data_IF_582861625626
#
_entry.id   IF_582861625626
#
_cell.length_a   1.000
_cell.length_b   1.000
_cell.length_c   1.000
_cell.angle_alpha   90.00
_cell.angle_beta   90.00
_cell.angle_gamma   90.00
#
_symmetry.space_group_name_H-M   'P 1'
#
loop_
_entity.id
_entity.type
_entity.pdbx_description
1 polymer ?
#
# COMPACT_ATOMS: atom_id res chain seq x y z
N UNK A 1 -6.15 10.42 -2.45
CA UNK A 1 -7.45 10.06 -2.84
C UNK A 1 -7.56 8.61 -2.75
N UNK A 2 -8.62 8.11 -2.98
CA UNK A 2 -8.42 6.27 -2.75
C UNK A 2 -9.22 6.03 -4.97
N UNK A 3 -7.90 5.00 -5.47
CA UNK A 3 -8.39 4.41 -6.62
C UNK A 3 -8.77 2.94 -6.48
N UNK A 4 -10.06 2.44 -6.66
CA UNK A 4 -10.46 1.05 -7.45
C UNK A 4 -11.98 0.83 -7.24
N UNK A 5 -12.76 -0.20 -7.21
CA UNK A 5 -13.80 -0.21 -7.66
C UNK A 5 -14.80 -0.48 -5.96
N UNK A 6 -15.74 -0.15 -6.23
CA UNK A 6 -16.62 -1.02 -4.65
C UNK A 6 -17.27 -2.39 -4.68
N UNK A 7 -17.03 -2.68 -5.94
CA UNK A 7 -17.31 -4.03 -6.34
C UNK A 7 -16.09 -5.28 -5.98
N UNK A 8 -14.81 -4.62 -6.16
CA UNK A 8 -13.95 -5.32 -5.87
C UNK A 8 -13.25 -4.76 -4.88
N UNK A 9 -12.63 -3.66 -4.57
CA UNK A 9 -11.94 -3.30 -3.41
C UNK A 9 -10.95 -1.77 -4.06
N UNK A 10 -10.27 -1.16 -3.33
CA UNK A 10 -9.04 -0.08 -3.74
C UNK A 10 -7.80 -0.70 -3.85
N UNK A 11 -7.09 -0.49 -5.15
CA UNK A 11 -6.12 -0.92 -5.53
C UNK A 11 -4.99 -0.02 -4.89
N UNK A 12 -5.47 1.03 -4.58
CA UNK A 12 -4.37 2.24 -4.11
C UNK A 12 -4.92 3.42 -3.47
N UNK A 13 -4.15 3.83 -2.27
CA UNK A 13 -4.65 5.58 -1.51
C UNK A 13 -3.50 6.13 -1.92
N UNK A 14 -3.79 7.52 -1.94
CA UNK A 14 -2.52 8.71 -1.73
C UNK A 14 -2.88 9.56 -1.01
N UNK A 15 -1.71 9.78 -0.17
CA UNK A 15 -1.58 10.80 1.31
C UNK A 15 -0.92 11.63 0.47
N UNK A 16 -1.96 13.16 0.62
CA UNK A 16 -1.53 14.32 -0.50
C UNK A 16 -1.59 15.71 0.66
N UNK A 17 -2.35 15.38 1.85
CA UNK A 17 -2.11 16.30 2.68
C UNK A 17 -3.97 16.78 2.48
N UNK A 18 -4.56 16.03 2.02
CA UNK A 18 -5.82 16.65 1.44
C UNK A 18 -7.30 16.64 2.50
N UNK A 19 -6.95 16.18 3.58
CA UNK A 19 -7.40 16.03 4.61
C UNK A 19 -7.01 15.74 5.80
N UNK A 20 -7.40 17.14 6.76
CA UNK A 20 -6.88 17.46 7.90
C UNK A 20 -7.33 16.51 9.51
N UNK A 21 -8.22 15.20 8.95
CA UNK A 21 -7.95 14.55 9.62
C UNK A 21 -6.94 13.12 9.48
N UNK A 22 -6.28 13.23 7.99
CA UNK A 22 -4.88 12.61 7.90
C UNK A 22 -4.40 12.29 9.26
N UNK A 23 -3.69 10.95 9.48
CA UNK A 23 -2.58 10.64 10.33
C UNK A 23 -1.73 9.73 9.58
N UNK A 24 -0.61 10.03 10.09
CA UNK A 24 0.63 8.96 9.07
C UNK A 24 1.19 8.86 10.24
N UNK A 25 1.85 7.66 10.28
CA UNK A 25 2.49 7.08 11.72
C UNK A 25 3.91 6.18 10.86
N UNK A 26 4.35 6.32 9.33
CA UNK A 26 4.71 5.51 8.75
C UNK A 26 4.02 4.06 8.62
N UNK A 27 4.13 3.09 9.40
CA UNK A 27 3.70 1.82 9.74
C UNK A 27 2.46 1.92 9.72
N UNK A 28 1.62 3.19 10.69
CA UNK A 28 0.11 2.93 10.97
C UNK A 28 -0.43 4.15 10.26
N UNK A 29 -1.02 3.91 9.19
CA UNK A 29 -1.84 5.10 8.81
C UNK A 29 -3.48 4.96 9.10
N UNK A 30 -4.17 6.37 10.03
CA UNK A 30 -5.23 6.52 9.84
C UNK A 30 -5.78 7.53 8.65
N UNK A 31 -6.27 7.29 7.89
CA UNK A 31 -6.63 7.53 6.86
C UNK A 31 -8.18 8.31 6.47
N UNK A 32 -8.38 9.27 6.57
CA UNK A 32 -10.10 9.79 6.06
C UNK A 32 -10.76 9.20 4.50
N UNK A 33 -11.75 8.85 4.28
CA UNK A 33 -12.14 8.16 3.82
C UNK A 33 -12.41 9.53 2.41
N UNK A 34 -13.00 9.42 1.62
CA UNK A 34 -13.07 10.48 0.21
C UNK A 34 -14.50 11.34 0.39
N UNK A 35 -14.61 12.45 -0.07
CA UNK A 35 -15.86 12.86 -0.27
C UNK A 35 -16.17 14.19 0.75
N UNK A 36 -17.33 15.15 0.32
CA UNK A 36 -17.63 15.84 1.23
C UNK A 36 -17.03 17.20 1.45
N UNK A 37 -15.62 17.36 0.44
CA UNK A 37 -14.78 18.40 0.50
C UNK A 37 -15.49 19.45 -0.31
N UNK A 38 -14.91 20.66 -0.67
CA UNK A 38 -15.65 21.37 -1.37
C UNK A 38 -15.23 21.15 -2.70
N UNK A 39 -15.30 22.68 -3.70
CA UNK A 39 -14.96 22.29 -5.25
C UNK A 39 -13.62 22.50 -5.47
N UNK A 40 -13.05 22.93 -4.59
CA UNK A 40 -11.17 23.52 -4.53
C UNK A 40 -10.33 21.96 -3.84
N UNK A 41 -11.49 21.21 -3.31
CA UNK A 41 -10.78 19.74 -2.79
C UNK A 41 -10.36 20.24 -1.33
N UNK A 42 -10.69 21.11 -0.39
CA UNK A 42 -9.84 21.58 0.55
C UNK A 42 -10.26 21.13 2.03
N UNK A 43 -11.43 21.78 2.32
CA UNK A 43 -12.38 21.93 3.45
C UNK A 43 -13.69 20.60 3.48
N UNK A 44 -13.52 20.19 4.49
CA UNK A 44 -14.74 19.49 4.57
C UNK A 44 -16.07 20.28 4.86
N UNK A 45 -16.54 20.25 3.83
CA UNK A 45 -18.49 20.85 4.11
C UNK A 45 -19.75 20.05 4.21
N UNK A 46 -19.41 19.03 4.07
CA UNK A 46 -20.46 17.90 4.10
C UNK A 46 -20.25 16.61 4.51
N UNK A 47 -21.22 15.77 5.27
CA UNK A 47 -20.98 14.54 5.60
C UNK A 47 -20.21 13.80 4.01
N UNK A 48 -19.15 12.67 4.62
CA UNK A 48 -19.32 11.90 3.68
C UNK A 48 -19.97 10.57 3.42
N UNK A 49 -20.24 10.19 2.26
CA UNK A 49 -20.91 8.74 1.90
C UNK A 49 -20.25 7.70 1.45
N UNK A 50 -21.09 6.59 2.09
CA UNK A 50 -20.43 5.13 2.41
C UNK A 50 -20.75 4.68 0.91
N UNK A 51 -19.74 5.35 -0.24
CA UNK A 51 -19.99 4.76 -1.69
C UNK A 51 -18.50 4.89 -2.53
N UNK A 52 -18.37 4.52 -3.47
CA UNK A 52 -17.25 4.60 -4.30
C UNK A 52 -15.69 4.15 -3.56
N UNK A 53 -15.00 4.64 -3.24
CA UNK A 53 -13.66 4.29 -2.79
C UNK A 53 -13.84 3.93 -1.19
N UNK A 54 -14.73 4.89 -0.38
CA UNK A 54 -15.27 4.49 1.04
C UNK A 54 -15.66 3.08 1.36
N UNK A 55 -16.46 2.50 0.27
CA UNK A 55 -16.93 1.24 -0.03
C UNK A 55 -15.81 0.24 -0.22
N UNK A 56 -14.93 0.93 -1.39
CA UNK A 56 -13.84 -0.23 -1.88
C UNK A 56 -12.78 -0.16 -1.10
N UNK A 57 -12.70 0.11 -0.01
CA UNK A 57 -11.52 0.01 1.31
C UNK A 57 -12.42 -0.91 2.35
N UNK A 58 -13.59 -0.44 2.50
CA UNK A 58 -14.29 -1.36 3.19
C UNK A 58 -14.31 -3.13 2.88
N UNK A 59 -13.98 -3.07 1.40
CA UNK A 59 -14.15 -4.67 0.94
C UNK A 59 -12.62 -4.89 1.52
N UNK A 60 -11.41 -3.92 0.83
CA UNK A 60 -10.36 -4.84 1.27
C UNK A 60 -9.73 -4.86 2.74
N UNK A 61 -10.88 -4.29 3.61
CA UNK A 61 -11.03 -4.95 5.28
C UNK A 61 -11.59 -6.27 5.33
N UNK A 62 -12.59 -6.21 4.82
CA UNK A 62 -13.37 -7.62 4.42
C UNK A 62 -13.22 -9.05 3.79
N UNK A 63 -12.09 -8.66 2.83
CA UNK A 63 -11.62 -9.65 1.67
C UNK A 63 -9.81 -9.63 2.57
N UNK A 64 -9.83 -8.92 3.09
CA UNK A 64 -8.11 -8.75 3.60
C UNK A 64 -7.22 -8.73 2.37
N UNK A 65 -7.80 -8.07 1.33
CA UNK A 65 -6.77 -7.62 0.01
C UNK A 65 -5.93 -5.87 0.77
N UNK A 66 -4.74 -6.34 -0.25
CA UNK A 66 -3.72 -5.27 -0.06
C UNK A 66 -4.10 -3.89 -0.67
N UNK A 67 -3.72 -3.10 -0.23
CA UNK A 67 -3.78 -1.70 -0.86
C UNK A 67 -1.86 -0.87 -0.78
N UNK A 68 -1.83 -0.88 -1.84
CA UNK A 68 -0.81 0.14 -2.09
C UNK A 68 -0.44 1.56 -1.70
N UNK A 69 0.08 1.77 -0.67
CA UNK A 69 0.37 3.37 -0.33
C UNK A 69 1.17 4.62 -0.93
N UNK A 70 0.99 5.27 -1.26
CA UNK A 70 1.60 6.53 -2.32
C UNK A 70 1.37 7.98 -1.69
N UNK A 71 2.49 8.28 -0.92
CA UNK A 71 3.03 9.41 -0.05
C UNK A 71 3.03 10.79 -1.33
N UNK A 72 2.59 11.70 -1.16
CA UNK A 72 3.18 12.72 -2.04
C UNK A 72 3.95 13.69 -1.41
N UNK A 73 4.79 14.70 -1.87
CA UNK A 73 5.24 15.57 -0.82
C UNK A 73 4.74 16.54 -0.33
N UNK A 74 3.54 16.88 0.09
CA UNK A 74 2.60 17.20 0.62
C UNK A 74 2.68 17.13 2.47
N UNK A 75 2.75 15.67 1.98
CA UNK A 75 2.93 15.00 3.93
C UNK A 75 3.76 14.83 4.48
N UNK A 76 4.37 14.70 5.75
CA UNK A 76 5.49 14.93 6.47
C UNK A 76 6.18 13.85 6.26
N UNK A 77 5.88 12.63 5.59
CA UNK A 77 7.04 11.51 5.09
C UNK A 77 7.04 11.50 3.73
N UNK A 78 6.55 12.42 3.45
CA UNK A 78 6.75 12.08 1.77
C UNK A 78 8.03 12.51 0.87
N UNK A 79 8.04 12.44 -0.15
CA UNK A 79 9.37 12.87 -1.09
C UNK A 79 9.79 14.19 -1.04
N UNK A 80 10.29 14.40 -1.03
CA UNK A 80 10.86 15.78 -1.87
C UNK A 80 10.17 16.63 -2.82
N UNK A 81 9.79 16.38 -3.86
CA UNK A 81 9.09 16.26 -4.65
C UNK A 81 7.77 15.16 -5.16
N UNK A 82 7.02 15.44 -5.98
CA UNK A 82 5.83 14.22 -6.88
C UNK A 82 5.54 13.14 -5.66
N UNK A 83 5.64 12.21 -6.16
CA UNK A 83 4.91 11.05 -5.31
C UNK A 83 5.78 9.66 -5.35
N UNK A 84 5.97 9.06 -3.97
CA UNK A 84 6.69 8.11 -3.45
C UNK A 84 5.70 7.11 -3.07
N UNK A 85 5.75 5.55 -3.71
CA UNK A 85 5.04 4.41 -3.17
C UNK A 85 6.17 3.96 -2.37
N UNK A 86 5.18 3.68 -1.02
CA UNK A 86 5.79 3.28 -0.03
C UNK A 86 5.25 1.42 0.44
N UNK A 87 5.25 1.08 -0.75
CA UNK A 87 5.11 -0.47 0.09
C UNK A 87 3.20 -1.03 -0.19
N UNK A 88 2.95 -1.69 0.36
CA UNK A 88 1.65 -2.81 0.66
C UNK A 88 0.83 -2.15 2.09
N UNK A 89 -0.28 -2.22 2.73
CA UNK A 89 -0.41 -2.34 3.57
C UNK A 89 -1.91 -2.48 3.42
N UNK A 90 -3.02 -2.77 4.92
CA UNK A 90 -3.85 -3.73 4.93
C UNK A 90 -4.97 -2.84 5.77
N UNK A 91 -6.30 -2.94 5.35
CA UNK A 91 -7.17 -2.08 6.13
C UNK A 91 -7.54 -3.26 7.63
N UNK A 92 -6.98 -2.99 8.68
CA UNK A 92 -7.47 -3.33 9.86
C UNK A 92 -8.71 -2.80 10.57
N UNK A 93 -9.33 -2.01 10.08
CA UNK A 93 -10.54 -1.44 10.62
C UNK A 93 -10.88 -0.12 9.70
N UNK A 94 -12.19 -0.03 9.88
CA UNK A 94 -13.13 1.19 9.62
C UNK A 94 -14.21 1.50 10.23
N UNK A 95 -14.56 2.95 10.42
CA UNK A 95 -15.64 3.37 11.14
C UNK A 95 -16.20 4.87 10.92
N UNK A 96 -17.17 5.11 10.75
CA UNK A 96 -17.74 6.87 10.93
C UNK A 96 -17.86 7.17 12.20
N UNK A 97 -17.29 8.60 11.89
CA UNK A 97 -16.63 9.54 13.41
C UNK A 97 -17.19 10.87 12.67
N UNK A 98 -17.21 11.91 13.66
CA UNK A 98 -17.25 13.68 13.54
C UNK A 98 -15.86 13.82 13.47
N UNK A 99 -15.60 14.37 12.28
CA UNK A 99 -14.30 14.76 12.24
C UNK A 99 -14.23 16.37 12.37
N UNK A 100 -12.75 16.95 12.33
CA UNK A 100 -12.47 18.03 12.99
C UNK A 100 -13.27 19.57 12.18
N UNK A 101 -13.84 19.76 11.02
CA UNK A 101 -14.42 20.39 10.64
C UNK A 101 -16.07 20.29 11.25
N UNK A 102 -16.23 18.84 11.76
CA UNK A 102 -18.08 18.93 12.54
C UNK A 102 -18.49 17.87 11.43
N UNK A 103 -18.19 17.54 10.45
CA UNK A 103 -19.00 16.61 9.47
C UNK A 103 -18.50 15.05 9.84
N UNK A 104 -19.28 14.33 9.47
CA UNK A 104 -19.09 12.63 9.69
C UNK A 104 -18.49 12.26 8.45
N UNK A 105 -17.35 11.47 9.01
CA UNK A 105 -16.23 10.71 7.76
C UNK A 105 -15.61 9.41 8.47
N UNK A 106 -15.75 8.81 7.19
CA UNK A 106 -15.11 7.33 7.66
C UNK A 106 -13.62 7.56 7.61
N UNK A 107 -13.37 6.82 8.81
CA UNK A 107 -11.84 6.62 8.97
C UNK A 107 -11.21 5.09 8.60
N UNK A 108 -10.61 4.88 8.31
CA UNK A 108 -9.51 3.49 7.89
C UNK A 108 -8.25 3.22 8.49
N UNK A 109 -8.11 2.18 9.14
CA UNK A 109 -7.33 2.11 9.87
C UNK A 109 -5.82 1.41 8.80
N UNK A 110 -4.86 1.82 8.40
CA UNK A 110 -4.31 0.88 7.33
C UNK A 110 -2.52 0.73 8.39
N UNK A 111 -2.37 -0.86 8.31
CA UNK A 111 -1.06 -0.85 8.34
C UNK A 111 -0.33 -1.70 7.61
N UNK A 112 1.35 -1.82 8.16
CA UNK A 112 1.85 -2.28 7.06
C UNK A 112 1.59 -4.17 7.00
N UNK A 113 1.85 -4.51 6.25
CA UNK A 113 2.10 -6.19 5.96
C UNK A 113 2.77 -7.24 7.72
N UNK A 114 3.58 -6.25 7.56
CA UNK A 114 4.04 -6.92 8.97
C UNK A 114 3.46 -6.69 10.47
N UNK A 115 2.47 -5.55 9.99
CA UNK A 115 1.59 -5.48 11.56
C UNK A 115 0.26 -5.83 11.43
N UNK A 116 0.25 -6.91 9.99
CA UNK A 116 -1.30 -6.75 10.13
C UNK A 116 -1.40 -8.33 10.89
N UNK A 117 -2.17 -8.73 11.44
CA UNK A 117 -2.23 -9.81 12.44
C UNK A 117 -2.99 -11.34 11.83
N UNK A 118 -3.62 -11.00 10.99
CA UNK A 118 -3.90 -11.48 9.91
C UNK A 118 -3.28 -12.19 8.72
N UNK A 119 -1.88 -11.83 8.69
CA UNK A 119 -1.14 -12.41 7.62
C UNK A 119 0.20 -13.42 8.38
N UNK A 120 0.19 -12.18 10.01
CA UNK A 120 1.60 -13.16 10.80
C UNK A 120 1.17 -14.06 11.20
N UNK A 121 -0.48 -14.68 11.24
CA UNK A 121 -0.56 -16.08 11.76
C UNK A 121 -0.83 -17.00 10.81
N UNK A 122 -0.95 -16.75 9.37
CA UNK A 122 -0.62 -17.55 8.17
C UNK A 122 0.12 -17.67 7.58
N UNK A 123 1.22 -16.77 7.88
CA UNK A 123 2.60 -16.57 7.04
C UNK A 123 3.28 -17.72 7.69
N UNK A 124 3.24 -17.40 9.66
CA UNK A 124 4.27 -18.54 9.99
C UNK A 124 3.52 -19.79 10.04
N UNK A 125 2.73 -20.23 9.54
CA UNK A 125 2.32 -21.56 9.58
C UNK A 125 2.76 -22.49 7.76
N UNK A 126 2.91 -21.35 7.26
CA UNK A 126 3.24 -21.38 5.52
C UNK A 126 5.04 -21.75 4.97
N UNK A 127 5.34 -20.63 6.12
CA UNK A 127 7.01 -20.96 5.77
C UNK A 127 8.30 -21.25 6.86
N UNK A 128 8.01 -22.42 6.50
CA UNK A 128 9.22 -23.22 7.66
C UNK A 128 10.83 -22.43 7.12
N UNK A 129 11.24 -22.06 8.15
CA UNK A 129 12.46 -21.59 8.73
C UNK A 129 13.52 -21.70 7.76
N UNK A 130 13.29 -21.50 5.78
CA UNK A 130 14.72 -21.04 5.49
C UNK A 130 14.52 -19.41 4.67
N UNK A 131 13.83 -18.66 5.41
CA UNK A 131 14.05 -17.23 4.84
C UNK A 131 14.79 -16.47 5.27
N UNK A 132 16.18 -16.27 4.47
CA UNK A 132 17.32 -15.42 4.98
C UNK A 132 16.69 -13.64 4.58
N UNK A 133 17.10 -13.25 5.74
CA UNK A 133 16.78 -11.72 5.50
C UNK A 133 18.18 -11.52 4.76
N UNK A 134 17.85 -10.36 3.35
CA UNK A 134 19.00 -9.87 3.27
C UNK A 134 19.78 -9.12 3.76
N UNK A 135 20.95 -8.92 4.14
CA UNK A 135 22.19 -8.49 4.51
C UNK A 135 21.95 -6.80 4.29
N UNK A 136 21.56 -5.78 5.38
CA UNK A 136 21.73 -4.29 4.38
C UNK A 136 23.25 -4.17 4.46
N UNK A 137 23.89 -3.76 3.47
CA UNK A 137 25.17 -3.41 3.50
C UNK A 137 24.92 -1.40 3.66
N UNK A 138 25.59 -0.81 4.35
CA UNK A 138 25.35 0.68 4.15
C UNK A 138 26.54 1.41 3.35
N UNK A 139 25.72 1.70 2.21
CA UNK A 139 26.66 2.16 1.12
C UNK A 139 26.09 4.19 1.65
N UNK A 140 26.56 4.92 1.24
CA UNK A 140 26.34 6.18 1.22
C UNK A 140 25.83 6.59 0.24
N UNK A 141 25.09 6.01 -0.89
CA UNK A 141 23.85 6.01 -1.36
C UNK A 141 22.36 5.54 -1.48
N UNK A 142 22.38 5.19 0.20
CA UNK A 142 20.93 4.31 0.48
C UNK A 142 20.34 3.47 -0.45
N UNK A 143 21.28 2.72 -1.50
CA UNK A 143 20.45 1.89 -2.47
C UNK A 143 20.43 0.61 -1.83
N UNK A 144 19.43 -0.02 -2.10
CA UNK A 144 19.42 -1.20 -1.82
C UNK A 144 19.75 -2.27 -2.72
N UNK A 145 21.13 -3.09 -2.37
CA UNK A 145 21.43 -4.07 -2.94
C UNK A 145 20.76 -5.22 -3.45
N UNK A 146 20.07 -5.10 -4.31
CA UNK A 146 19.45 -6.94 -4.83
C UNK A 146 20.42 -8.31 -5.12
N UNK A 147 20.31 -9.19 -4.82
CA UNK A 147 20.79 -10.73 -4.91
C UNK A 147 20.37 -10.88 -6.15
N UNK A 148 21.17 -10.38 -7.08
CA UNK A 148 20.56 -11.11 -8.20
C UNK A 148 20.65 -12.52 -8.43
N UNK A 149 21.34 -13.78 -7.52
CA UNK A 149 20.97 -14.86 -7.71
C UNK A 149 19.69 -14.95 -7.22
N UNK A 150 18.80 -14.74 -6.05
CA UNK A 150 17.83 -14.85 -5.94
C UNK A 150 16.97 -14.37 -7.03
N UNK A 151 16.87 -13.52 -7.34
CA UNK A 151 16.11 -12.70 -8.58
C UNK A 151 15.98 -14.31 -9.69
N UNK A 152 16.85 -14.33 -10.46
CA UNK A 152 17.17 -15.42 -11.02
C UNK A 152 16.70 -16.66 -10.87
N UNK A 153 16.96 -16.95 -9.37
CA UNK A 153 15.98 -17.91 -9.34
C UNK A 153 14.51 -17.96 -9.07
N UNK A 154 13.98 -16.97 -8.67
CA UNK A 154 12.89 -16.64 -8.77
C UNK A 154 12.04 -16.62 -10.18
N UNK A 155 12.95 -16.31 -10.75
CA UNK A 155 12.44 -16.18 -12.44
C UNK A 155 12.18 -17.25 -13.16
N UNK A 156 13.43 -18.28 -12.85
CA UNK A 156 13.59 -19.65 -13.36
C UNK A 156 12.30 -20.34 -12.48
N UNK A 157 11.99 -20.45 -11.69
CA UNK A 157 11.13 -21.06 -10.74
C UNK A 157 9.92 -20.75 -11.51
N UNK A 158 9.32 -20.25 -12.00
CA UNK A 158 8.31 -19.01 -12.46
C UNK A 158 8.33 -19.13 -14.42
N UNK A 159 9.46 -20.21 -14.54
CA UNK A 159 9.21 -19.70 -16.32
C UNK A 159 9.82 -18.56 -16.61
N UNK A 160 9.78 -17.36 -16.00
CA UNK A 160 9.48 -15.89 -16.11
C UNK A 160 7.66 -15.72 -16.75
N UNK A 161 7.26 -16.55 -15.91
CA UNK A 161 5.73 -15.74 -16.21
C UNK A 161 5.56 -14.42 -15.17
N UNK A 162 4.75 -13.78 -15.35
CA UNK A 162 3.81 -12.51 -14.58
C UNK A 162 3.30 -13.27 -13.22
N UNK A 163 3.30 -13.54 -12.15
CA UNK A 163 2.66 -14.12 -11.22
C UNK A 163 1.62 -13.14 -10.60
N UNK A 164 1.76 -12.32 -11.41
CA UNK A 164 0.40 -11.44 -11.03
C UNK A 164 -0.78 -11.61 -12.13
N UNK A 165 -0.66 -11.15 -13.51
CA UNK A 165 -1.66 -11.73 -14.56
C UNK A 165 -1.21 -12.53 -15.20
N UNK A 166 -0.11 -13.75 -14.81
CA UNK A 166 0.16 -15.07 -15.54
C UNK A 166 0.76 -15.17 -16.97
N UNK A 167 1.16 -13.64 -17.66
CA UNK A 167 1.33 -13.64 -18.59
C UNK A 167 3.11 -13.17 -18.62
N UNK A 168 3.26 -14.27 -20.09
CA UNK A 168 4.91 -14.22 -20.52
C UNK A 168 5.13 -13.00 -21.45
N UNK A 169 6.52 -12.41 -21.42
CA UNK A 169 7.01 -11.26 -22.31
C UNK A 169 8.02 -11.65 -22.65
N UNK A 170 8.54 -11.88 -23.99
CA UNK A 170 9.03 -11.86 -24.54
C UNK A 170 9.91 -10.62 -25.24
N UNK A 171 11.30 -10.44 -25.22
CA UNK A 171 12.12 -9.33 -25.66
C UNK A 171 12.63 -9.55 -26.64
N UNK A 172 13.22 -8.44 -26.90
CA UNK A 172 14.39 -9.11 -28.39
C UNK A 172 15.80 -9.71 -27.89
N UNK A 173 15.90 -10.11 -26.75
CA UNK A 173 17.22 -10.50 -25.85
C UNK A 173 16.64 -11.49 -24.57
N UNK A 174 15.64 -12.24 -25.26
CA UNK A 174 15.02 -12.98 -24.35
C UNK A 174 13.90 -12.89 -23.12
N UNK A 175 13.38 -13.47 -22.50
CA UNK A 175 12.20 -13.26 -21.50
C UNK A 175 12.58 -11.90 -20.72
N UNK A 176 11.12 -10.93 -20.89
CA UNK A 176 11.22 -9.60 -20.13
C UNK A 176 10.39 -10.01 -18.67
N UNK A 177 11.20 -10.22 -17.72
CA UNK A 177 10.76 -10.45 -16.38
C UNK A 177 11.44 -9.48 -15.04
N UNK A 178 10.50 -8.94 -14.07
CA UNK A 178 11.38 -8.02 -12.91
C UNK A 178 11.14 -9.08 -11.52
N UNK A 179 11.86 -9.13 -10.82
CA UNK A 179 11.88 -9.36 -9.86
C UNK A 179 11.33 -8.11 -8.77
N UNK A 180 10.41 -8.68 -8.13
CA UNK A 180 9.72 -7.48 -7.02
C UNK A 180 10.18 -7.90 -5.57
N UNK A 181 10.50 -7.35 -4.74
CA UNK A 181 10.00 -7.62 -3.38
C UNK A 181 8.62 -7.16 -2.83
N UNK A 182 7.72 -8.37 -2.28
CA UNK A 182 6.65 -8.18 -2.03
C UNK A 182 6.75 -7.32 -0.78
N UNK A 183 8.31 -7.69 0.01
CA UNK A 183 7.96 -6.73 1.38
C UNK A 183 8.87 -5.59 0.70
N UNK A 184 8.55 -4.51 1.15
CA UNK A 184 9.20 -3.08 0.98
C UNK A 184 10.68 -3.13 1.93
N UNK A 185 11.91 -3.07 1.42
CA UNK A 185 13.14 -3.46 1.70
C UNK A 185 13.42 -2.19 2.58
N UNK A 186 12.91 -1.27 3.05
CA UNK A 186 12.96 0.47 3.06
C UNK A 186 12.49 0.28 4.84
N UNK A 187 12.13 -0.28 6.00
CA UNK A 187 11.46 -0.47 6.66
C UNK A 187 11.97 -1.14 7.71
N UNK A 188 12.62 -0.26 8.72
CA UNK A 188 13.15 -0.62 10.32
C UNK A 188 12.41 0.82 10.83
#
# INVERSE_FOLDING_TARGET
GIWGSQEIGAYSIVLSGGYEDDIDQLDYILYTGQGGQDATGGQQVKDQEFTRGNKALAINMEEHLPVRVNRGYQVEYGPESGYRYDGIYYVQNFYKQRGKSGFFIYRFELVTAQNFDFLTENIKSTFKEDYVLPERTDIISSRIKRDQSIVKKVKELNNNTCQVCGEYFEGVKGPISVGAHIRGLGGI
#
